data_IF_905386347642
#
_entry.id   IF_905386347642
#
_cell.length_a   1.000
_cell.length_b   1.000
_cell.length_c   1.000
_cell.angle_alpha   90.00
_cell.angle_beta   90.00
_cell.angle_gamma   90.00
#
_symmetry.space_group_name_H-M   'P 1'
#
loop_
_entity.id
_entity.type
_entity.pdbx_description
1 polymer ?
#
# COMPACT_ATOMS: atom_id res chain seq x y z
N UNK A 1 7.84 15.06 -9.33
CA UNK A 1 8.57 14.50 -9.07
C UNK A 1 7.52 13.20 -10.10
N UNK A 2 7.92 12.97 -11.48
CA UNK A 2 7.93 11.76 -12.34
C UNK A 2 7.95 10.44 -11.75
N UNK A 3 6.94 9.53 -11.59
CA UNK A 3 6.82 8.39 -11.31
C UNK A 3 8.27 7.45 -12.07
N UNK A 4 9.29 6.73 -11.73
CA UNK A 4 10.14 5.91 -12.47
C UNK A 4 9.46 4.95 -13.30
N UNK A 5 9.47 4.55 -14.39
CA UNK A 5 8.97 3.91 -15.27
C UNK A 5 9.12 2.32 -14.90
N UNK A 6 10.01 1.67 -14.11
CA UNK A 6 10.02 0.90 -13.61
C UNK A 6 9.19 0.13 -12.55
N UNK A 7 8.47 1.37 -11.87
CA UNK A 7 7.72 1.68 -10.77
C UNK A 7 6.15 1.41 -11.58
N UNK A 8 5.88 2.10 -12.58
CA UNK A 8 4.70 2.07 -12.93
C UNK A 8 4.00 0.97 -13.95
N UNK A 9 5.23 -0.39 -14.06
CA UNK A 9 4.39 -1.52 -13.89
C UNK A 9 5.14 -2.82 -12.98
N UNK A 10 4.32 -3.43 -13.60
CA UNK A 10 5.06 -5.11 -12.75
C UNK A 10 4.82 -6.19 -13.81
N UNK A 11 5.77 -7.01 -13.86
CA UNK A 11 5.40 -8.17 -14.79
C UNK A 11 4.30 -7.74 -16.11
N UNK A 12 4.06 -6.59 -16.67
CA UNK A 12 3.51 -6.06 -17.40
C UNK A 12 2.15 -5.81 -17.38
N UNK A 13 2.05 -5.38 -15.91
CA UNK A 13 0.86 -4.93 -15.39
C UNK A 13 1.35 -3.96 -14.95
N UNK A 14 -0.22 -2.80 -14.76
CA UNK A 14 0.23 -1.43 -14.16
C UNK A 14 0.14 -1.86 -12.83
N UNK A 15 1.46 -1.35 -12.01
CA UNK A 15 1.59 -1.55 -10.98
C UNK A 15 1.07 -0.10 -9.49
N UNK A 16 1.34 1.11 -10.56
CA UNK A 16 0.32 2.25 -9.81
C UNK A 16 -0.98 2.04 -9.59
N UNK A 17 -1.49 1.78 -8.77
CA UNK A 17 -3.06 1.68 -8.87
C UNK A 17 -3.77 3.01 -9.10
N UNK A 18 -3.15 3.74 -7.53
CA UNK A 18 -3.88 5.73 -7.49
C UNK A 18 -2.81 6.18 -7.35
N UNK A 19 -3.02 7.55 -8.05
CA UNK A 19 -1.97 8.84 -8.14
C UNK A 19 -3.09 9.97 -7.92
N UNK A 20 -2.94 10.53 -6.84
CA UNK A 20 -3.31 11.55 -6.58
C UNK A 20 -3.08 13.06 -7.14
N UNK A 21 -1.81 13.14 -8.22
CA UNK A 21 -1.52 13.98 -9.01
C UNK A 21 -0.35 14.78 -7.84
N UNK A 22 -0.12 15.44 -9.13
CA UNK A 22 1.23 16.86 -8.66
C UNK A 22 0.84 17.20 -7.45
N UNK A 23 1.26 17.03 -6.15
CA UNK A 23 0.99 18.76 -5.03
C UNK A 23 2.28 18.23 -4.27
N UNK A 24 2.18 19.09 -3.03
CA UNK A 24 2.96 19.00 -2.00
C UNK A 24 2.83 18.10 -0.97
N UNK A 25 1.48 17.13 -1.16
CA UNK A 25 0.52 16.27 -0.73
C UNK A 25 0.19 14.66 -1.58
N UNK A 26 1.21 14.84 -2.90
CA UNK A 26 0.75 13.70 -3.35
C UNK A 26 0.33 12.41 -2.21
N UNK A 27 -0.22 11.82 -2.72
CA UNK A 27 -0.07 10.07 -2.57
C UNK A 27 0.04 9.29 -3.84
N UNK A 28 0.99 8.05 -3.78
CA UNK A 28 0.95 7.31 -4.80
C UNK A 28 1.02 6.09 -4.26
N UNK A 29 -0.32 4.94 -4.41
CA UNK A 29 -0.62 4.03 -4.23
C UNK A 29 -0.02 2.27 -5.16
N UNK A 30 1.01 1.63 -5.12
CA UNK A 30 1.12 0.70 -5.84
C UNK A 30 0.81 -0.69 -5.18
N UNK A 31 -0.04 -1.75 -6.20
CA UNK A 31 -0.50 -3.07 -6.08
C UNK A 31 -0.41 -3.85 -7.06
N UNK A 32 -1.50 -4.43 -7.28
CA UNK A 32 -1.62 -5.37 -8.48
C UNK A 32 -2.86 -5.64 -8.02
N UNK A 33 -4.27 -6.23 -8.81
CA UNK A 33 -5.67 -6.14 -9.24
C UNK A 33 -5.40 -7.50 -7.75
N UNK A 34 -4.86 -8.71 -8.61
CA UNK A 34 -4.96 -9.84 -7.66
C UNK A 34 -4.46 -9.51 -6.00
N UNK A 35 -3.65 -8.62 -5.40
CA UNK A 35 -3.17 -8.44 -4.27
C UNK A 35 -4.52 -7.38 -3.74
N UNK A 36 -5.21 -6.38 -4.47
CA UNK A 36 -6.22 -5.72 -4.02
C UNK A 36 -6.88 -6.70 -3.73
N UNK A 37 -7.66 -7.88 -4.75
CA UNK A 37 -8.71 -8.53 -4.42
C UNK A 37 -8.06 -9.46 -3.30
N UNK A 38 -7.21 -10.16 -3.02
CA UNK A 38 -6.89 -10.93 -1.87
C UNK A 38 -6.67 -10.01 -0.35
N UNK A 39 -6.78 -8.86 -0.47
CA UNK A 39 -6.83 -8.03 0.87
C UNK A 39 -7.99 -7.75 1.25
N UNK A 40 -9.17 -7.40 -0.09
CA UNK A 40 -10.47 -7.28 0.42
C UNK A 40 -10.98 -8.36 0.62
N UNK A 41 -10.64 -9.86 0.40
CA UNK A 41 -11.27 -10.95 1.04
C UNK A 41 -10.54 -11.84 2.11
N UNK A 42 -9.23 -10.96 2.63
CA UNK A 42 -8.54 -11.42 3.76
C UNK A 42 -9.20 -10.76 5.26
N UNK A 43 -9.81 -11.56 6.17
CA UNK A 43 -10.19 -11.20 7.53
C UNK A 43 -9.32 -10.87 8.39
N UNK A 44 -7.81 -11.40 7.94
CA UNK A 44 -6.87 -10.33 9.03
C UNK A 44 -6.19 -9.86 7.84
N UNK A 45 -6.01 -8.43 8.13
CA UNK A 45 -5.22 -7.39 7.65
C UNK A 45 -4.35 -6.65 8.97
N UNK A 46 -3.39 -5.97 8.38
CA UNK A 46 -2.13 -5.07 9.11
C UNK A 46 -1.42 -4.33 8.27
N UNK A 47 -0.87 -3.50 9.08
CA UNK A 47 0.07 -2.65 8.34
C UNK A 47 1.28 -1.71 8.85
N UNK A 48 2.54 -1.49 8.39
CA UNK A 48 3.59 -1.03 8.53
C UNK A 48 4.23 -0.13 7.64
N UNK A 49 4.52 1.23 8.69
CA UNK A 49 5.14 2.55 8.00
C UNK A 49 6.58 2.68 8.77
N UNK A 50 7.18 2.40 7.62
CA UNK A 50 8.73 3.04 7.66
C UNK A 50 9.02 4.34 7.30
N UNK A 51 9.87 4.66 7.83
CA UNK A 51 10.24 6.02 7.58
C UNK A 51 11.53 6.32 6.87
N UNK A 52 12.62 5.24 7.06
CA UNK A 52 13.92 5.56 6.87
C UNK A 52 14.55 5.67 5.52
N UNK A 53 13.68 5.21 4.29
CA UNK A 53 14.00 5.02 2.82
C UNK A 53 12.69 5.61 2.16
N UNK A 54 12.18 7.02 2.13
CA UNK A 54 10.98 7.23 1.83
C UNK A 54 11.81 8.21 0.54
N UNK A 55 11.07 8.31 -0.89
CA UNK A 55 11.81 9.46 -2.00
C UNK A 55 11.33 10.98 -1.32
N UNK A 56 12.54 11.78 -1.76
CA UNK A 56 11.92 13.10 -2.07
C UNK A 56 10.72 13.43 -1.70
N UNK A 57 9.83 14.04 -1.29
CA UNK A 57 8.11 14.46 -1.23
C UNK A 57 7.49 13.55 -0.22
N UNK A 58 8.08 12.53 0.33
CA UNK A 58 6.70 12.02 0.98
C UNK A 58 7.33 11.56 2.89
N UNK A 59 6.85 11.66 3.73
CA UNK A 59 7.37 11.40 5.31
C UNK A 59 6.68 9.89 5.29
N UNK A 60 6.30 9.48 5.39
CA UNK A 60 6.10 7.18 4.72
C UNK A 60 5.54 6.98 3.78
N UNK A 61 6.51 4.95 3.68
CA UNK A 61 6.14 4.68 3.47
C UNK A 61 4.83 3.57 3.85
N UNK A 62 3.86 3.40 3.77
CA UNK A 62 3.01 2.36 4.51
C UNK A 62 2.87 1.40 3.51
N UNK A 63 2.92 0.24 3.92
CA UNK A 63 2.97 -1.13 3.27
C UNK A 63 1.23 -1.73 4.41
N UNK A 64 0.24 -2.20 3.43
CA UNK A 64 -0.55 -3.05 4.38
C UNK A 64 -0.37 -4.74 3.72
N UNK A 65 -0.79 -5.43 4.89
CA UNK A 65 -0.67 -6.39 4.14
C UNK A 65 -1.73 -7.74 4.76
N UNK A 66 -1.66 -8.71 4.14
CA UNK A 66 -2.87 -9.81 4.42
C UNK A 66 -2.37 -11.23 4.72
N UNK A 67 -3.34 -11.32 5.93
CA UNK A 67 -2.67 -13.06 6.19
C UNK A 67 -2.88 -14.01 4.92
N UNK A 68 -1.89 -14.82 5.40
CA UNK A 68 -2.41 -16.06 4.35
C UNK A 68 -1.50 -17.55 5.08
N UNK A 69 -2.40 -18.07 5.90
CA UNK A 69 -1.63 -19.52 6.61
C UNK A 69 -1.17 -18.63 7.90
N UNK A 70 0.06 -18.49 8.20
CA UNK A 70 1.22 -17.96 9.05
C UNK A 70 2.03 -16.94 8.71
N UNK A 71 1.48 -16.23 7.53
CA UNK A 71 2.41 -15.40 6.77
C UNK A 71 1.81 -14.21 6.95
N UNK A 72 2.54 -13.30 6.69
CA UNK A 72 1.68 -11.87 6.10
C UNK A 72 2.39 -11.19 4.62
N UNK A 73 1.34 -11.21 3.57
CA UNK A 73 2.04 -10.90 2.49
C UNK A 73 1.76 -9.61 2.39
N UNK A 74 2.42 -8.53 1.38
CA UNK A 74 2.62 -7.53 1.55
C UNK A 74 1.27 -7.13 -0.08
N UNK A 75 0.29 -6.61 0.17
CA UNK A 75 -0.83 -5.72 -0.95
C UNK A 75 -0.41 -5.02 -1.32
N UNK A 76 -0.18 -4.26 -0.66
CA UNK A 76 0.00 -2.39 -1.16
C UNK A 76 0.88 -1.70 -0.43
N UNK A 77 1.38 -0.86 -1.15
CA UNK A 77 2.72 0.11 -0.68
C UNK A 77 1.83 1.34 -1.26
N UNK A 78 2.12 2.58 -0.19
CA UNK A 78 1.77 3.54 -0.38
C UNK A 78 2.40 4.74 -0.03
N UNK A 79 3.05 5.50 -0.59
CA UNK A 79 3.64 6.81 -0.25
C UNK A 79 2.73 7.92 0.39
N UNK A 80 3.07 8.43 1.10
CA UNK A 80 2.58 9.10 2.32
C UNK A 80 2.87 10.58 2.53
N UNK A 81 2.00 11.92 2.55
CA UNK A 81 2.63 12.72 2.54
C UNK A 81 3.09 13.32 3.91
N UNK A 82 2.66 12.71 5.06
CA UNK A 82 2.23 12.82 6.41
C UNK A 82 3.01 11.47 7.07
N UNK A 83 3.20 11.80 8.12
CA UNK A 83 3.27 10.53 9.29
C UNK A 83 2.13 9.69 9.48
N UNK A 84 1.59 8.44 9.89
CA UNK A 84 0.49 7.65 10.27
C UNK A 84 1.36 7.09 11.19
N UNK A 85 0.84 6.94 12.33
CA UNK A 85 1.77 6.80 14.01
C UNK A 85 0.56 5.13 14.05
N UNK A 86 0.85 3.94 13.86
CA UNK A 86 0.22 2.81 13.97
C UNK A 86 1.06 1.70 13.16
N UNK A 87 1.26 0.88 13.99
CA UNK A 87 0.72 -0.88 13.61
C UNK A 87 -0.37 -1.51 14.01
N UNK A 88 -1.48 -1.62 13.41
CA UNK A 88 -2.58 -1.83 13.97
C UNK A 88 -3.02 -2.90 12.95
N UNK A 89 -3.04 -4.16 13.95
CA UNK A 89 -3.69 -5.21 13.14
C UNK A 89 -4.87 -5.08 13.41
N UNK A 90 -6.29 -5.11 12.36
CA UNK A 90 -7.28 -5.03 12.68
C UNK A 90 -8.33 -6.15 12.33
N UNK A 91 -8.89 -7.30 13.04
CA UNK A 91 -9.80 -7.68 12.44
C UNK A 91 -11.20 -7.54 11.81
N UNK A 92 -11.35 -6.89 10.87
CA UNK A 92 -12.65 -6.95 10.26
C UNK A 92 -13.30 -8.10 10.32
N UNK A 93 -14.40 -7.78 11.70
CA UNK A 93 -15.62 -9.18 11.11
C UNK A 93 -15.67 -9.21 9.81
N UNK A 94 -16.05 -10.17 9.17
CA UNK A 94 -16.74 -10.36 7.92
C UNK A 94 -17.73 -9.24 7.50
N UNK A 95 -17.68 -8.46 6.17
CA UNK A 95 -18.84 -7.26 5.93
C UNK A 95 -19.86 -8.59 5.43
N UNK A 96 -20.93 -8.09 6.43
CA UNK A 96 -21.99 -8.34 6.11
C UNK A 96 -22.27 -7.69 4.96
N UNK A 97 -23.04 -8.29 3.97
CA UNK A 97 -23.86 -8.10 2.93
C UNK A 97 -25.11 -7.41 3.06
#
# INVERSE_FOLDING_TARGET
MDIPQELQNYKGNPFVVFDSGPSTRRIIIFSTPALIEFLERSEWWGFDGTFALVPKGWKQLLTLHAKQGESFIPCLHALLPKKFAGLMTASLPPFSN
#
